data_IF_168842544621
#
_entry.id   IF_168842544621
#
_cell.length_a   1.000
_cell.length_b   1.000
_cell.length_c   1.000
_cell.angle_alpha   90.00
_cell.angle_beta   90.00
_cell.angle_gamma   90.00
#
_symmetry.space_group_name_H-M   'P 1'
#
loop_
_entity.id
_entity.type
_entity.pdbx_description
1 polymer ?
#
# COMPACT_ATOMS: atom_id res chain seq x y z
N UNK A 1 -7.70 0.10 8.88
CA UNK A 1 -8.00 0.40 7.51
C UNK A 1 -7.98 -0.25 6.52
N UNK A 2 -9.03 -0.54 5.67
CA UNK A 2 -8.81 -1.81 4.62
C UNK A 2 -9.81 -0.97 3.37
N UNK A 3 -8.16 -0.48 2.65
CA UNK A 3 -8.53 0.24 1.43
C UNK A 3 -8.43 -0.64 0.08
N UNK A 4 -9.17 -0.60 -1.01
CA UNK A 4 -9.41 -1.16 -2.32
C UNK A 4 -8.85 0.32 -3.36
N UNK A 5 -7.98 -0.37 -4.00
CA UNK A 5 -7.04 0.13 -4.89
C UNK A 5 -7.65 0.10 -6.57
N UNK A 6 -7.93 1.15 -7.11
CA UNK A 6 -8.55 0.87 -8.26
C UNK A 6 -7.75 1.51 -9.14
N UNK A 7 -7.53 1.60 -10.22
CA UNK A 7 -6.52 1.75 -11.45
C UNK A 7 -7.65 2.55 -12.50
N UNK A 8 -8.18 3.55 -11.78
CA UNK A 8 -9.49 4.64 -12.36
C UNK A 8 -9.41 4.66 -13.98
N UNK A 9 -8.29 4.55 -14.77
CA UNK A 9 -7.81 4.53 -15.93
C UNK A 9 -7.62 3.16 -17.05
N UNK A 10 -8.20 1.95 -16.23
CA UNK A 10 -8.01 0.89 -16.89
C UNK A 10 -9.77 0.00 -15.97
N UNK A 11 -10.32 0.61 -15.39
CA UNK A 11 -11.37 0.36 -14.97
C UNK A 11 -12.17 1.02 -15.59
N UNK A 12 -12.48 2.05 -16.11
CA UNK A 12 -13.59 3.13 -16.57
C UNK A 12 -13.22 3.65 -17.57
N UNK A 13 -14.15 4.30 -18.19
CA UNK A 13 -13.29 5.56 -19.31
C UNK A 13 -14.16 6.60 -18.68
N UNK A 14 -14.71 6.49 -17.54
CA UNK A 14 -15.17 7.84 -17.10
C UNK A 14 -15.73 7.33 -15.56
N UNK A 15 -15.50 8.50 -14.36
CA UNK A 15 -15.84 8.26 -13.24
C UNK A 15 -17.49 7.62 -12.78
N UNK A 16 -18.37 8.26 -13.92
CA UNK A 16 -19.73 7.51 -13.64
C UNK A 16 -19.49 5.92 -13.69
N UNK A 17 -18.39 5.25 -14.28
CA UNK A 17 -18.63 3.96 -14.38
C UNK A 17 -17.98 3.09 -12.86
N UNK A 18 -18.08 3.82 -11.99
CA UNK A 18 -17.59 3.39 -11.03
C UNK A 18 -19.58 3.47 -9.85
N UNK A 19 -19.96 2.71 -9.89
CA UNK A 19 -20.94 2.77 -9.90
C UNK A 19 -21.45 2.40 -8.25
N UNK A 20 -22.55 2.89 -7.93
CA UNK A 20 -23.15 2.93 -6.50
C UNK A 20 -23.32 1.36 -6.16
N UNK A 21 -23.96 0.80 -6.87
CA UNK A 21 -23.52 -0.98 -6.40
C UNK A 21 -22.15 -1.34 -6.28
N UNK A 22 -21.16 -1.12 -6.89
CA UNK A 22 -19.75 -1.84 -6.74
C UNK A 22 -19.36 -0.94 -5.35
N UNK A 23 -19.61 -0.03 -5.18
CA UNK A 23 -19.01 0.85 -3.68
C UNK A 23 -19.50 0.50 -2.92
N UNK A 24 -21.14 -0.09 -2.59
CA UNK A 24 -22.13 -0.79 -1.82
C UNK A 24 -21.31 -2.17 -1.45
N UNK A 25 -21.12 -2.62 -2.77
CA UNK A 25 -19.96 -4.07 -2.12
C UNK A 25 -19.13 -4.26 -1.22
N UNK A 26 -17.92 -2.91 -2.09
CA UNK A 26 -17.17 -2.94 -1.53
C UNK A 26 -17.29 -2.96 0.05
N UNK A 27 -18.18 -1.78 0.50
CA UNK A 27 -18.34 -1.30 1.85
C UNK A 27 -18.88 -2.89 2.68
N UNK A 28 -20.13 -3.57 1.91
CA UNK A 28 -20.42 -4.68 2.40
C UNK A 28 -19.19 -5.41 2.38
N UNK A 29 -18.37 -5.51 1.87
CA UNK A 29 -16.85 -6.51 2.55
C UNK A 29 -16.07 -5.78 3.26
N UNK A 30 -16.46 -4.45 3.72
CA UNK A 30 -15.45 -4.20 4.95
C UNK A 30 -14.54 -3.24 4.71
N UNK A 31 -14.59 -2.93 3.54
CA UNK A 31 -13.64 -1.85 3.12
C UNK A 31 -14.28 -0.30 3.83
N UNK A 32 -12.96 0.31 3.79
CA UNK A 32 -13.29 1.73 4.79
C UNK A 32 -12.90 3.01 3.45
N UNK A 33 -11.99 2.55 2.71
CA UNK A 33 -11.79 3.63 1.33
C UNK A 33 -11.49 2.96 0.53
N UNK A 34 -11.96 3.81 -0.81
CA UNK A 34 -11.16 3.27 -2.19
C UNK A 34 -9.97 4.73 -2.22
N UNK A 35 -8.75 3.66 -2.81
CA UNK A 35 -7.93 4.66 -3.33
C UNK A 35 -8.21 4.45 -4.77
N UNK A 36 -7.92 5.87 -5.87
CA UNK A 36 -8.19 5.96 -7.05
C UNK A 36 -7.11 6.67 -7.73
N UNK A 37 -6.24 5.78 -8.13
CA UNK A 37 -4.92 5.78 -9.11
C UNK A 37 -5.41 6.37 -9.87
N UNK A 38 -4.74 7.41 -10.62
CA UNK A 38 -5.00 8.16 -11.83
C UNK A 38 -5.81 9.04 -12.19
N UNK A 39 -6.23 9.99 -11.79
CA UNK A 39 -7.11 10.76 -11.33
C UNK A 39 -7.12 12.21 -11.87
N UNK A 40 -5.85 11.94 -11.72
CA UNK A 40 -5.20 13.65 -12.53
C UNK A 40 -5.04 13.89 -14.35
N UNK A 41 -5.40 14.87 -14.53
CA UNK A 41 -4.71 14.86 -16.08
C UNK A 41 -3.32 14.15 -16.65
N UNK A 42 -2.94 13.73 -17.69
CA UNK A 42 -2.31 13.00 -18.14
C UNK A 42 -1.36 13.85 -19.00
N UNK A 43 0.02 14.14 -19.14
CA UNK A 43 0.84 14.81 -19.60
C UNK A 43 0.97 14.16 -21.12
N UNK A 44 0.94 15.03 -21.67
CA UNK A 44 1.16 14.99 -23.90
C UNK A 44 2.42 14.54 -23.72
N UNK A 45 3.36 15.10 -22.98
CA UNK A 45 4.84 14.54 -23.37
C UNK A 45 4.69 13.21 -22.78
N UNK A 46 4.28 12.80 -21.36
CA UNK A 46 4.55 11.68 -21.42
C UNK A 46 3.98 10.42 -22.19
N UNK A 47 2.68 11.04 -22.65
CA UNK A 47 2.58 10.38 -23.52
C UNK A 47 3.34 9.44 -24.86
N UNK A 48 3.91 10.83 -25.86
CA UNK A 48 4.34 10.70 -26.35
C UNK A 48 6.06 10.07 -26.07
N UNK A 49 6.40 10.17 -25.06
CA UNK A 49 7.64 9.15 -24.47
C UNK A 49 7.14 7.95 -24.02
N UNK A 50 6.03 7.33 -23.90
CA UNK A 50 5.55 5.95 -23.42
C UNK A 50 5.32 5.28 -24.81
N UNK A 51 5.02 6.16 -25.83
CA UNK A 51 4.53 5.49 -27.38
C UNK A 51 6.09 4.76 -27.83
N UNK A 52 7.74 5.10 -27.07
CA UNK A 52 8.46 4.90 -27.92
C UNK A 52 8.55 3.41 -27.55
N UNK A 53 7.95 3.25 -26.18
CA UNK A 53 7.92 1.46 -25.91
C UNK A 53 7.36 0.68 -26.96
N UNK A 54 5.83 1.25 -26.20
CA UNK A 54 4.21 0.92 -27.10
C UNK A 54 3.35 2.00 -27.72
N UNK A 55 3.24 1.77 -28.96
CA UNK A 55 1.89 2.19 -29.16
C UNK A 55 0.48 2.32 -28.30
N UNK A 56 0.34 0.96 -27.57
CA UNK A 56 -0.80 0.96 -26.95
C UNK A 56 -0.33 2.47 -25.30
N UNK A 57 0.72 2.62 -25.27
CA UNK A 57 0.95 2.81 -23.86
C UNK A 57 0.48 4.38 -23.97
N UNK A 58 0.01 5.18 -22.59
CA UNK A 58 -0.80 6.20 -22.91
C UNK A 58 -0.27 7.13 -21.55
N UNK A 59 0.93 7.04 -21.04
CA UNK A 59 1.56 7.82 -20.39
C UNK A 59 1.74 7.38 -18.87
N UNK A 60 2.39 7.58 -18.11
CA UNK A 60 2.24 7.91 -16.61
C UNK A 60 1.31 8.43 -16.03
N UNK A 61 0.42 7.45 -14.86
CA UNK A 61 -0.43 8.61 -14.13
C UNK A 61 0.47 9.16 -13.10
N UNK A 62 1.70 9.06 -13.23
CA UNK A 62 2.57 9.65 -12.11
C UNK A 62 3.20 10.53 -12.46
N UNK A 63 3.11 10.90 -13.88
CA UNK A 63 3.62 12.07 -14.72
C UNK A 63 2.64 13.20 -14.86
N UNK A 64 2.06 13.95 -14.24
CA UNK A 64 1.66 14.95 -13.93
C UNK A 64 1.59 16.15 -14.18
N UNK A 65 1.06 16.77 -15.36
CA UNK A 65 1.86 17.94 -15.73
C UNK A 65 0.51 19.08 -14.91
N UNK A 66 0.00 19.18 -14.00
CA UNK A 66 -0.88 20.19 -13.34
C UNK A 66 -2.20 19.42 -12.34
N UNK A 67 -2.37 19.96 -11.42
CA UNK A 67 -2.90 18.65 -10.34
C UNK A 67 -4.23 19.52 -11.28
N UNK A 68 -5.19 19.08 -11.94
CA UNK A 68 -6.26 19.18 -12.89
C UNK A 68 -6.93 17.32 -13.15
N UNK A 69 -8.33 17.84 -12.23
CA UNK A 69 -8.94 16.16 -12.73
C UNK A 69 -8.71 16.03 -14.17
N UNK A 70 -8.60 14.57 -14.66
CA UNK A 70 -8.37 14.40 -16.03
C UNK A 70 -10.01 14.49 -16.42
N UNK A 71 -10.14 15.34 -17.50
CA UNK A 71 -10.84 15.49 -18.61
C UNK A 71 -11.91 14.55 -19.18
N UNK A 72 -10.95 13.61 -19.57
CA UNK A 72 -11.14 12.23 -20.03
C UNK A 72 -12.17 11.59 -19.30
N UNK A 73 -11.88 11.21 -18.23
CA UNK A 73 -12.56 10.66 -17.13
C UNK A 73 -14.32 11.26 -16.86
N UNK A 74 -14.18 12.69 -17.68
CA UNK A 74 -15.27 13.22 -17.20
C UNK A 74 -14.71 14.46 -15.91
N UNK A 75 -13.39 15.45 -15.44
CA UNK A 75 -13.73 15.76 -15.00
C UNK A 75 -13.90 16.64 -13.23
N UNK A 76 -13.88 17.54 -13.23
CA UNK A 76 -14.52 18.00 -11.98
C UNK A 76 -16.06 17.28 -11.36
N UNK A 77 -17.04 17.42 -12.45
CA UNK A 77 -18.02 17.06 -12.29
C UNK A 77 -18.22 16.11 -11.82
N UNK A 78 -17.70 15.07 -12.15
CA UNK A 78 -18.07 13.55 -12.64
C UNK A 78 -17.22 12.86 -11.38
N UNK A 79 -15.59 13.48 -10.93
CA UNK A 79 -15.39 13.00 -10.07
C UNK A 79 -15.76 13.25 -8.59
N UNK A 80 -15.88 14.93 -8.48
CA UNK A 80 -17.59 15.26 -7.02
C UNK A 80 -18.61 14.02 -6.84
N UNK A 81 -19.29 14.28 -8.36
CA UNK A 81 -20.58 12.81 -8.49
C UNK A 81 -19.70 11.50 -8.01
N UNK A 82 -18.62 11.14 -8.10
CA UNK A 82 -17.92 9.94 -7.83
C UNK A 82 -17.86 10.36 -6.11
N UNK A 83 -17.16 10.87 -5.66
CA UNK A 83 -16.65 11.23 -3.65
C UNK A 83 -18.36 11.45 -3.13
N UNK A 84 -19.27 11.52 -3.53
CA UNK A 84 -20.58 11.63 -3.03
C UNK A 84 -20.95 10.13 -3.11
N UNK A 85 -21.22 9.41 -4.40
CA UNK A 85 -21.53 7.97 -4.08
C UNK A 85 -20.89 7.17 -3.60
N UNK A 86 -18.98 7.52 -3.06
CA UNK A 86 -18.27 6.93 -2.04
C UNK A 86 -18.86 7.03 -0.89
N UNK A 87 -18.98 8.69 -0.33
CA UNK A 87 -19.05 8.75 0.92
C UNK A 87 -20.71 8.34 1.45
N UNK A 88 -22.01 8.29 0.41
CA UNK A 88 -23.17 7.93 0.46
C UNK A 88 -23.46 6.14 0.68
N UNK A 89 -22.30 5.24 0.30
CA UNK A 89 -22.11 4.52 0.84
C UNK A 89 -20.84 4.01 1.91
N UNK A 90 -21.12 4.79 2.54
CA UNK A 90 -19.64 5.01 3.91
C UNK A 90 -18.69 4.91 3.20
N UNK A 91 -17.40 4.77 2.39
CA UNK A 91 -16.03 5.03 1.81
C UNK A 91 -15.53 6.13 1.60
N UNK A 92 -14.60 6.64 2.14
CA UNK A 92 -13.61 7.41 2.11
C UNK A 92 -12.89 6.79 0.98
N UNK A 93 -12.34 8.33 0.41
CA UNK A 93 -11.92 8.58 -1.42
C UNK A 93 -10.20 8.96 -0.99
N UNK A 94 -9.30 8.38 -1.81
CA UNK A 94 -8.25 8.56 -1.32
C UNK A 94 -7.62 9.05 -3.01
N UNK A 95 -6.89 9.57 -2.84
CA UNK A 95 -5.74 10.05 -4.03
C UNK A 95 -4.36 10.40 -4.19
N UNK A 96 -3.78 10.00 -5.63
CA UNK A 96 -2.35 10.09 -5.30
C UNK A 96 -1.71 11.88 -5.16
N UNK A 97 -0.82 11.94 -4.28
CA UNK A 97 0.10 13.16 -4.59
C UNK A 97 1.30 12.63 -4.78
N UNK A 98 1.92 13.07 -6.10
CA UNK A 98 3.47 13.25 -6.79
C UNK A 98 3.82 14.04 -6.21
N UNK A 99 4.49 14.02 -4.89
CA UNK A 99 5.61 15.36 -4.23
C UNK A 99 7.28 15.20 -5.06
N UNK A 100 7.37 14.55 -5.20
CA UNK A 100 9.23 14.43 -6.23
C UNK A 100 9.47 14.67 -7.30
N UNK A 101 8.22 14.57 -8.41
CA UNK A 101 8.75 15.34 -9.80
C UNK A 101 7.23 16.01 -10.44
N UNK A 102 6.99 16.65 -11.72
CA UNK A 102 6.19 16.87 -12.50
C UNK A 102 6.29 16.26 -13.46
N UNK A 103 5.03 16.27 -14.51
CA UNK A 103 6.10 15.95 -15.96
C UNK A 103 6.42 16.82 -16.42
N UNK A 104 7.10 16.01 -17.31
CA UNK A 104 8.41 16.61 -18.87
C UNK A 104 8.03 18.15 -19.33
N UNK A 105 6.63 17.88 -19.50
CA UNK A 105 6.10 19.48 -19.85
C UNK A 105 4.56 19.48 -19.19
N UNK A 106 4.93 20.16 -18.23
CA UNK A 106 4.37 20.41 -16.74
C UNK A 106 4.22 21.79 -17.40
N UNK A 107 3.10 22.80 -16.91
CA UNK A 107 2.65 24.04 -17.44
C UNK A 107 3.84 24.83 -16.16
N UNK A 108 4.21 24.72 -14.91
CA UNK A 108 5.06 25.07 -14.20
C UNK A 108 5.92 25.07 -14.49
N UNK A 109 7.33 24.88 -15.71
CA UNK A 109 8.31 24.67 -16.21
C UNK A 109 8.45 26.56 -17.21
N UNK A 110 7.42 26.62 -17.79
CA UNK A 110 6.92 27.57 -18.59
C UNK A 110 6.72 28.92 -17.92
N UNK A 111 6.02 28.91 -16.62
CA UNK A 111 5.88 29.68 -15.82
C UNK A 111 6.67 30.11 -14.48
N UNK A 112 7.49 28.98 -13.83
CA UNK A 112 8.81 29.10 -12.97
C UNK A 112 9.41 28.20 -12.93
N UNK A 113 10.77 28.25 -13.82
CA UNK A 113 11.28 26.76 -13.84
C UNK A 113 12.56 26.77 -12.76
N UNK A 114 12.22 27.58 -11.66
CA UNK A 114 13.23 28.03 -10.79
C UNK A 114 12.70 27.03 -9.89
N UNK A 115 11.34 26.41 -10.12
CA UNK A 115 9.91 25.39 -9.14
C UNK A 115 11.22 24.00 -9.31
N UNK A 116 12.50 23.86 -10.20
CA UNK A 116 12.68 22.49 -10.87
C UNK A 116 14.26 22.92 -10.75
N UNK A 117 15.21 21.73 -10.47
CA UNK A 117 16.34 21.29 -10.32
C UNK A 117 16.61 21.55 -11.51
N UNK A 118 17.88 22.57 -11.93
CA UNK A 118 18.01 23.09 -13.17
C UNK A 118 19.65 23.30 -13.08
N UNK A 119 20.10 23.04 -14.62
CA UNK A 119 21.99 22.98 -14.66
C UNK A 119 22.28 23.81 -15.60
N UNK A 120 23.66 24.07 -15.99
CA UNK A 120 24.28 24.71 -17.62
C UNK A 120 24.00 23.84 -18.49
N UNK A 121 23.91 24.28 -19.42
CA UNK A 121 23.97 23.65 -21.02
C UNK A 121 24.87 22.71 -20.78
N UNK A 122 25.87 23.31 -20.34
CA UNK A 122 27.76 22.26 -20.37
C UNK A 122 27.47 21.34 -19.73
N UNK A 123 26.89 21.24 -18.41
CA UNK A 123 26.33 20.06 -17.69
C UNK A 123 25.82 18.72 -18.71
N UNK A 124 24.34 19.42 -19.07
CA UNK A 124 23.69 18.44 -19.77
C UNK A 124 24.66 18.13 -21.40
N UNK A 125 25.30 18.49 -21.42
CA UNK A 125 25.90 17.80 -22.64
C UNK A 125 27.23 16.49 -22.56
N UNK A 126 27.40 16.63 -20.88
CA UNK A 126 28.25 15.32 -20.23
C UNK A 126 27.12 14.71 -19.56
N UNK A 127 25.66 14.82 -19.28
CA UNK A 127 24.97 14.01 -18.35
C UNK A 127 23.87 14.43 -19.08
N UNK A 128 23.61 13.76 -20.35
CA UNK A 128 22.23 13.89 -21.52
C UNK A 128 21.62 12.63 -20.67
N UNK A 129 21.58 12.01 -20.23
CA UNK A 129 20.75 10.70 -19.58
C UNK A 129 19.84 11.20 -18.02
N UNK A 130 20.66 12.47 -17.95
CA UNK A 130 20.13 13.35 -16.13
C UNK A 130 18.86 14.20 -16.31
N UNK A 131 19.53 15.30 -17.53
CA UNK A 131 18.51 16.28 -17.63
C UNK A 131 18.46 16.45 -19.36
N UNK A 132 17.06 16.76 -19.17
CA UNK A 132 16.76 17.32 -20.51
C UNK A 132 16.95 19.22 -21.01
N UNK A 133 16.55 19.18 -22.44
CA UNK A 133 15.78 20.25 -22.51
C UNK A 133 14.89 20.95 -22.62
N UNK A 134 14.06 21.56 -22.39
CA UNK A 134 12.91 21.98 -22.30
C UNK A 134 12.96 23.16 -23.27
N UNK A 135 11.58 23.48 -24.17
CA UNK A 135 11.28 24.32 -25.21
C UNK A 135 11.53 25.57 -24.77
N UNK A 136 11.73 26.10 -23.77
CA UNK A 136 11.96 27.22 -22.81
C UNK A 136 13.34 27.78 -23.17
N UNK A 137 14.07 26.54 -23.67
CA UNK A 137 15.40 26.90 -23.31
C UNK A 137 16.04 26.37 -21.58
N UNK A 138 15.33 26.29 -20.86
CA UNK A 138 15.66 25.72 -19.70
C UNK A 138 16.44 24.03 -19.46
N UNK A 139 17.73 24.07 -19.00
CA UNK A 139 18.04 22.97 -18.87
C UNK A 139 17.81 22.04 -17.24
N UNK A 140 16.47 20.98 -17.79
CA UNK A 140 15.89 20.60 -16.18
C UNK A 140 16.31 19.09 -15.79
N UNK A 141 16.73 18.82 -14.92
CA UNK A 141 16.68 17.48 -14.24
C UNK A 141 15.36 16.94 -14.69
N UNK A 142 15.98 15.20 -15.49
CA UNK A 142 14.63 14.06 -14.94
C UNK A 142 14.43 13.99 -13.39
N UNK A 143 12.99 13.45 -13.14
CA UNK A 143 12.79 12.52 -11.64
C UNK A 143 13.54 11.60 -11.79
N UNK A 144 14.17 10.79 -10.54
CA UNK A 144 14.68 9.81 -10.44
C UNK A 144 14.73 9.39 -9.00
N UNK A 145 14.77 7.94 -8.34
CA UNK A 145 15.22 7.49 -6.87
C UNK A 145 16.95 7.38 -7.10
N UNK A 146 17.71 7.00 -6.22
CA UNK A 146 19.13 6.73 -6.15
C UNK A 146 19.13 5.65 -6.56
N UNK A 147 18.68 5.09 -7.05
CA UNK A 147 19.04 3.40 -7.39
C UNK A 147 18.81 3.01 -9.22
N UNK A 148 18.13 3.46 -9.45
CA UNK A 148 17.12 3.29 -10.82
C UNK A 148 17.77 4.28 -11.79
N UNK A 149 17.52 4.39 -12.96
CA UNK A 149 17.57 5.24 -14.27
C UNK A 149 16.78 6.32 -14.16
N UNK A 150 17.26 7.24 -14.69
CA UNK A 150 15.83 8.87 -14.70
C UNK A 150 14.57 8.21 -15.07
N UNK A 151 13.72 9.12 -15.04
CA UNK A 151 11.68 8.82 -15.15
C UNK A 151 11.97 9.98 -16.49
N UNK A 152 12.38 9.67 -17.47
CA UNK A 152 12.49 10.43 -18.97
C UNK A 152 10.61 11.19 -19.46
N UNK A 153 9.90 10.73 -18.68
CA UNK A 153 8.79 11.73 -18.93
C UNK A 153 8.13 12.24 -17.69
N UNK A 154 9.86 13.10 -16.68
CA UNK A 154 9.07 13.82 -15.57
C UNK A 154 10.46 15.00 -15.37
N UNK A 155 10.27 15.78 -15.01
CA UNK A 155 10.98 16.92 -14.29
C UNK A 155 11.02 16.84 -12.63
N UNK A 156 12.13 17.06 -12.01
CA UNK A 156 12.51 17.09 -11.04
C UNK A 156 12.35 18.73 -9.82
N UNK A 157 11.33 18.38 -8.61
CA UNK A 157 10.88 19.41 -8.31
C UNK A 157 12.49 19.91 -7.49
N UNK A 158 12.93 21.12 -6.81
CA UNK A 158 13.66 21.55 -6.15
C UNK A 158 13.26 21.56 -4.90
N UNK A 159 13.40 21.12 -3.87
CA UNK A 159 12.46 21.72 -2.23
C UNK A 159 13.40 22.63 -1.65
N UNK A 160 14.81 23.27 -2.26
CA UNK A 160 15.28 23.81 -1.54
C UNK A 160 14.59 25.48 -1.49
N UNK A 161 13.93 25.36 -2.61
CA UNK A 161 12.83 26.51 -3.16
C UNK A 161 11.48 26.54 -2.25
N UNK A 162 12.00 28.26 -1.12
CA UNK A 162 10.55 27.91 -0.66
C UNK A 162 9.30 28.15 -1.65
N UNK A 163 9.25 28.78 -2.58
CA UNK A 163 7.87 28.89 -2.87
C UNK A 163 7.50 27.76 -3.58
N UNK A 164 8.72 26.72 -4.30
CA UNK A 164 7.80 25.37 -4.60
C UNK A 164 7.04 24.57 -2.89
N UNK A 165 7.96 24.70 -1.77
CA UNK A 165 7.12 24.08 -0.88
C UNK A 165 5.66 24.43 -0.59
N UNK A 166 5.51 25.87 -1.05
CA UNK A 166 4.33 26.64 -0.48
C UNK A 166 3.22 26.47 -1.42
N UNK A 167 3.90 26.17 -2.83
CA UNK A 167 2.56 25.74 -3.91
C UNK A 167 2.39 24.48 -4.01
N UNK A 168 3.36 23.31 -3.37
CA UNK A 168 3.19 21.77 -2.98
C UNK A 168 2.09 21.81 -1.90
N UNK A 169 2.69 22.52 -0.45
CA UNK A 169 1.15 22.67 0.36
C UNK A 169 -0.22 23.22 -0.27
N UNK A 170 -0.18 24.39 -0.88
CA UNK A 170 -1.48 24.94 -1.59
C UNK A 170 -2.02 23.48 -2.19
N UNK A 171 -1.48 22.84 -2.86
CA UNK A 171 -1.95 21.75 -3.88
C UNK A 171 -2.72 20.81 -3.21
N UNK A 172 -1.63 20.52 -1.73
CA UNK A 172 -2.70 19.37 -0.86
C UNK A 172 -3.90 20.51 0.05
N UNK A 173 -3.59 21.29 0.16
CA UNK A 173 -4.81 21.92 1.32
C UNK A 173 -6.19 21.92 -0.03
N UNK A 174 -6.05 22.35 -1.72
CA UNK A 174 -6.58 22.45 -2.42
C UNK A 174 -7.32 20.54 -2.59
N UNK A 175 -6.33 19.39 -2.61
CA UNK A 175 -6.70 18.38 -2.92
C UNK A 175 -7.48 18.09 -1.23
N UNK A 176 -7.20 17.99 -0.31
CA UNK A 176 -8.19 17.82 0.98
C UNK A 176 -9.78 18.72 1.49
N UNK A 177 -10.27 19.26 -0.20
CA UNK A 177 -11.42 19.87 -0.04
C UNK A 177 -12.26 19.17 -1.36
N UNK A 178 -11.34 17.81 -2.23
CA UNK A 178 -12.00 16.89 -2.87
C UNK A 178 -12.07 15.73 -2.43
N UNK A 179 -11.08 15.04 -1.65
CA UNK A 179 -10.66 13.99 -1.18
C UNK A 179 -10.49 13.80 0.09
N UNK A 180 -10.55 12.43 0.79
CA UNK A 180 -10.26 12.08 2.58
C UNK A 180 -8.48 12.26 2.96
N UNK A 181 -8.34 12.06 1.57
CA UNK A 181 -6.66 11.52 1.98
C UNK A 181 -5.48 11.75 0.26
N UNK A 182 -4.43 11.58 0.85
CA UNK A 182 -3.76 11.22 -0.57
C UNK A 182 -2.69 10.06 -0.15
N UNK A 183 -2.22 9.01 -1.19
CA UNK A 183 -1.46 8.46 -1.28
C UNK A 183 0.01 9.45 -2.00
N UNK A 184 0.66 9.57 -1.12
CA UNK A 184 2.18 10.40 -1.69
C UNK A 184 2.80 9.53 -2.25
N UNK A 185 3.28 9.50 -3.44
CA UNK A 185 4.25 8.94 -4.07
C UNK A 185 5.76 8.87 -4.00
N UNK A 186 6.37 7.99 -3.64
CA UNK A 186 7.78 8.14 -3.38
C UNK A 186 8.20 9.08 -2.09
N UNK A 187 7.14 9.41 -1.05
CA UNK A 187 7.36 10.34 -0.16
C UNK A 187 8.92 10.39 0.45
N UNK A 188 9.50 9.63 0.50
CA UNK A 188 10.84 9.56 1.40
C UNK A 188 12.00 10.32 0.47
N UNK A 189 11.82 10.12 -0.81
CA UNK A 189 12.66 11.31 -1.46
C UNK A 189 12.64 12.63 -1.26
N UNK A 190 11.64 13.17 -0.69
CA UNK A 190 11.37 14.55 -0.31
C UNK A 190 12.33 14.93 0.98
N UNK A 191 12.54 13.74 1.73
CA UNK A 191 13.12 14.04 3.35
C UNK A 191 14.43 14.56 3.10
N UNK A 192 14.85 15.33 4.10
CA UNK A 192 15.95 16.75 3.76
C UNK A 192 17.23 15.69 3.71
N UNK A 193 17.37 14.60 4.12
CA UNK A 193 18.74 13.92 3.79
C UNK A 193 18.92 13.06 2.71
N UNK A 194 17.53 12.92 2.25
CA UNK A 194 17.21 12.35 0.87
C UNK A 194 17.73 13.07 0.14
N UNK A 195 16.83 14.02 -0.29
CA UNK A 195 16.96 14.82 -1.05
C UNK A 195 18.28 15.93 -1.58
N UNK A 196 19.32 16.46 -0.28
CA UNK A 196 20.51 17.07 0.04
C UNK A 196 21.40 15.44 -0.83
N UNK A 197 21.06 14.59 -0.14
CA UNK A 197 22.25 13.31 -0.66
C UNK A 197 21.97 13.56 -2.22
N UNK A 198 21.36 13.41 -2.52
CA UNK A 198 20.68 13.22 -3.91
C UNK A 198 20.66 14.25 -5.16
N UNK A 199 20.43 15.62 -4.83
CA UNK A 199 20.42 17.01 -5.41
C UNK A 199 21.75 17.76 -4.83
N UNK A 200 22.34 17.52 -3.99
CA UNK A 200 22.89 19.04 -3.35
C UNK A 200 24.14 18.27 -2.52
N UNK A 201 24.97 16.90 -2.72
CA UNK A 201 25.64 16.23 -2.30
C UNK A 201 27.30 16.88 -1.91
N UNK A 202 27.16 17.99 -2.79
CA UNK A 202 28.24 19.32 -2.76
C UNK A 202 28.36 20.51 -2.03
N UNK A 203 27.12 20.65 -2.11
CA UNK A 203 26.44 21.95 -1.42
C UNK A 203 26.92 22.08 -0.08
N UNK A 204 27.18 23.12 0.94
CA UNK A 204 28.02 23.53 1.82
C UNK A 204 26.62 22.96 2.77
N UNK A 205 26.92 22.19 3.98
CA UNK A 205 25.82 22.10 4.72
C UNK A 205 24.73 23.35 5.61
N UNK A 206 25.27 23.93 5.69
CA UNK A 206 24.86 25.94 6.12
C UNK A 206 23.99 26.35 5.03
N UNK A 207 24.47 26.32 3.64
CA UNK A 207 23.91 26.69 2.46
C UNK A 207 22.59 26.32 2.34
N UNK A 208 22.42 24.30 2.38
CA UNK A 208 21.82 23.63 2.22
C UNK A 208 20.19 23.52 3.50
N UNK A 209 20.69 23.78 4.93
CA UNK A 209 20.31 24.28 5.78
C UNK A 209 19.37 25.41 5.98
N UNK A 210 19.81 26.52 5.28
CA UNK A 210 19.48 27.71 5.15
C UNK A 210 18.12 27.86 4.38
N UNK A 211 18.11 26.97 3.19
CA UNK A 211 17.17 26.53 1.73
C UNK A 211 16.19 26.32 2.53
N UNK A 212 16.58 24.71 3.33
CA UNK A 212 15.43 23.86 3.53
C UNK A 212 15.95 23.57 5.02
N UNK A 213 15.11 24.55 5.95
CA UNK A 213 15.11 24.95 7.28
C UNK A 213 15.22 23.78 8.13
N UNK A 214 13.45 22.88 7.63
CA UNK A 214 12.77 21.98 7.97
C UNK A 214 12.68 20.55 7.05
N UNK A 215 11.59 19.91 7.94
CA UNK A 215 11.17 18.32 6.61
C UNK A 215 9.82 19.67 6.10
N UNK A 216 9.72 19.13 4.75
CA UNK A 216 8.39 19.86 4.03
C UNK A 216 6.96 18.88 4.33
N UNK A 217 7.52 17.50 5.10
CA UNK A 217 6.16 16.55 5.15
C UNK A 217 5.56 17.09 6.49
N UNK A 218 6.61 17.41 7.89
CA UNK A 218 6.22 18.07 8.78
C UNK A 218 5.10 19.04 8.54
N UNK A 219 5.56 20.22 7.84
CA UNK A 219 5.05 21.62 7.72
C UNK A 219 4.16 20.82 6.80
N UNK A 220 3.85 20.41 5.69
CA UNK A 220 2.72 20.10 4.95
C UNK A 220 1.42 19.66 6.00
N UNK A 221 2.13 18.27 6.52
CA UNK A 221 0.81 17.63 7.33
C UNK A 221 -0.01 18.10 8.50
N UNK A 222 1.16 19.02 9.19
CA UNK A 222 0.78 19.89 10.25
C UNK A 222 -0.85 21.11 9.49
N UNK A 223 0.01 21.61 8.31
CA UNK A 223 -1.05 22.75 8.33
C UNK A 223 -2.59 22.12 7.25
N UNK A 224 -2.54 21.15 6.73
CA UNK A 224 -3.82 20.44 6.17
C UNK A 224 -4.33 19.70 7.58
N UNK A 225 -3.94 18.90 7.97
CA UNK A 225 -4.22 18.70 9.07
C UNK A 225 -5.05 19.31 9.91
N UNK A 226 -4.48 20.54 10.48
CA UNK A 226 -4.59 22.18 11.16
C UNK A 226 -6.16 22.62 10.61
N UNK A 227 -6.75 22.01 9.25
CA UNK A 227 -7.92 22.82 8.49
C UNK A 227 -8.84 20.87 8.39
N UNK A 228 -8.07 20.08 8.24
CA UNK A 228 -8.84 19.00 7.94
C UNK A 228 -8.36 17.77 8.84
N UNK A 229 -8.51 17.84 9.98
CA UNK A 229 -7.86 16.88 11.08
C UNK A 229 -7.96 15.00 10.66
N UNK A 230 -9.15 14.92 10.19
CA UNK A 230 -9.44 13.81 9.52
C UNK A 230 -8.50 13.18 8.79
N UNK A 231 -7.90 14.26 7.49
CA UNK A 231 -7.49 13.66 6.24
C UNK A 231 -6.18 12.73 6.54
N UNK A 232 -5.94 11.74 5.27
CA UNK A 232 -5.53 10.49 5.72
C UNK A 232 -4.29 11.15 4.97
N UNK A 233 -2.43 10.64 5.52
CA UNK A 233 -1.71 11.04 4.32
C UNK A 233 -0.92 9.73 4.51
N UNK A 234 -1.27 8.61 3.31
CA UNK A 234 -0.40 7.41 2.98
C UNK A 234 1.21 7.52 2.60
N UNK A 235 1.85 6.97 3.13
CA UNK A 235 3.61 7.04 2.07
C UNK A 235 3.70 5.71 1.72
N UNK A 236 3.63 5.63 0.02
CA UNK A 236 4.88 5.14 -0.78
C UNK A 236 6.50 5.27 0.35
N UNK A 237 7.15 4.50 0.34
CA UNK A 237 8.15 4.48 1.52
C UNK A 237 9.16 2.74 1.17
N UNK A 238 10.46 3.50 1.43
CA UNK A 238 11.24 2.29 1.15
C UNK A 238 12.42 2.41 1.79
N UNK A 239 13.09 1.44 2.05
CA UNK A 239 14.81 2.03 2.33
C UNK A 239 14.65 2.29 4.21
N UNK A 240 13.92 1.33 4.83
CA UNK A 240 13.64 1.55 6.67
C UNK A 240 13.28 3.42 6.85
N UNK A 241 12.37 3.81 6.16
CA UNK A 241 11.95 5.49 5.93
C UNK A 241 10.73 5.29 6.84
N UNK A 242 9.88 3.98 7.00
CA UNK A 242 8.66 4.04 7.43
C UNK A 242 8.47 4.52 8.83
N UNK A 243 9.34 4.35 9.93
CA UNK A 243 9.56 5.39 10.71
C UNK A 243 9.63 6.43 11.09
N UNK A 244 10.39 7.21 10.09
CA UNK A 244 10.81 8.63 10.65
C UNK A 244 9.60 8.95 9.54
N UNK A 245 8.88 8.91 8.55
CA UNK A 245 7.61 9.75 7.76
C UNK A 245 6.55 9.63 9.08
N UNK A 246 6.39 8.38 9.40
CA UNK A 246 5.27 8.35 10.55
C UNK A 246 5.59 9.30 11.96
N UNK A 247 6.92 9.44 11.92
CA UNK A 247 7.15 10.80 13.21
C UNK A 247 7.32 12.29 12.51
N UNK A 248 6.79 11.93 11.26
CA UNK A 248 6.76 13.46 10.77
C UNK A 248 4.72 13.30 10.56
N UNK A 249 4.43 12.83 10.57
CA UNK A 249 2.49 12.99 10.98
C UNK A 249 1.80 12.43 9.72
N UNK A 250 2.57 11.05 9.06
CA UNK A 250 1.77 10.15 7.89
C UNK A 250 0.98 9.35 9.35
N UNK A 251 0.06 8.93 8.53
CA UNK A 251 -0.92 8.06 9.03
C UNK A 251 -0.69 6.88 8.74
N UNK A 252 -0.14 6.43 7.46
CA UNK A 252 0.18 5.18 7.04
C UNK A 252 1.42 5.33 5.92
N UNK A 253 2.07 4.22 6.22
CA UNK A 253 3.09 3.74 5.04
C UNK A 253 2.98 2.34 4.68
N UNK A 254 3.79 2.16 3.35
CA UNK A 254 4.11 0.72 2.98
C UNK A 254 5.05 -0.23 3.83
N UNK A 255 4.41 -1.57 4.01
CA UNK A 255 5.21 -2.42 4.63
C UNK A 255 5.72 -3.30 3.47
N UNK A 256 6.60 -3.10 3.02
CA UNK A 256 7.01 -4.00 2.00
C UNK A 256 7.96 -5.10 2.11
N UNK A 257 8.47 -5.21 3.47
CA UNK A 257 9.47 -6.04 3.89
C UNK A 257 8.77 -6.83 4.12
N UNK A 258 7.27 -7.01 4.66
CA UNK A 258 6.37 -7.73 5.25
C UNK A 258 6.46 -8.69 3.70
N UNK A 259 5.77 -7.81 2.39
CA UNK A 259 5.72 -8.19 1.08
C UNK A 259 7.06 -9.11 0.76
N UNK A 260 8.22 -8.56 0.58
CA UNK A 260 9.25 -9.05 0.23
C UNK A 260 9.48 -10.38 1.38
N UNK A 261 9.12 -10.38 2.19
CA UNK A 261 9.62 -11.81 2.97
C UNK A 261 8.00 -12.72 2.55
N UNK A 262 7.26 -12.49 2.55
CA UNK A 262 6.18 -13.75 1.91
C UNK A 262 6.35 -14.30 0.90
N UNK A 263 6.74 -13.17 -0.21
CA UNK A 263 7.47 -13.58 -1.47
C UNK A 263 8.68 -14.62 -1.95
N UNK A 264 9.97 -14.69 -0.85
CA UNK A 264 10.83 -14.89 -0.76
C UNK A 264 10.49 -15.91 0.75
N UNK A 265 9.41 -16.38 0.80
CA UNK A 265 8.82 -17.95 1.62
C UNK A 265 9.80 -17.74 2.80
N UNK A 266 9.89 -16.65 3.32
CA UNK A 266 10.64 -16.41 4.56
C UNK A 266 10.01 -15.69 6.00
N UNK A 267 9.34 -17.06 6.67
CA UNK A 267 8.43 -16.71 7.74
C UNK A 267 9.34 -16.16 8.64
N UNK A 268 10.44 -16.45 9.03
CA UNK A 268 11.42 -15.70 10.19
C UNK A 268 11.63 -13.78 9.80
N UNK A 269 11.86 -13.60 8.64
CA UNK A 269 12.02 -11.88 7.73
C UNK A 269 10.68 -11.54 8.69
N UNK A 270 9.59 -12.30 8.23
CA UNK A 270 8.06 -11.37 8.57
C UNK A 270 7.85 -11.22 10.28
N UNK A 271 8.35 -12.26 10.55
CA UNK A 271 8.48 -12.47 11.96
C UNK A 271 9.22 -11.02 12.62
N UNK A 272 10.13 -11.03 12.50
CA UNK A 272 11.36 -10.08 12.90
C UNK A 272 10.89 -8.47 12.30
N UNK A 273 10.23 -8.57 11.17
CA UNK A 273 10.10 -7.22 11.08
C UNK A 273 8.81 -6.71 11.60
N UNK A 274 7.67 -7.67 11.99
CA UNK A 274 6.51 -7.29 12.88
C UNK A 274 7.39 -7.23 14.03
N UNK A 275 7.96 -7.58 14.67
CA UNK A 275 8.90 -7.17 15.99
C UNK A 275 9.63 -6.05 15.92
N UNK A 276 10.23 -6.03 15.32
CA UNK A 276 11.17 -4.73 14.55
C UNK A 276 10.27 -3.24 15.09
N UNK A 277 9.03 -3.04 13.89
CA UNK A 277 8.15 -2.41 13.90
C UNK A 277 7.70 -2.05 15.56
N UNK A 278 7.53 -2.66 16.65
CA UNK A 278 6.63 -2.48 17.63
C UNK A 278 5.47 -1.68 17.52
N UNK A 279 5.43 -1.23 18.72
CA UNK A 279 4.06 0.55 18.48
C UNK A 279 3.62 0.85 17.37
N UNK A 280 4.62 1.12 16.36
CA UNK A 280 4.53 1.54 14.61
C UNK A 280 4.07 0.26 13.69
N UNK A 281 4.01 -0.79 13.97
CA UNK A 281 3.11 -1.66 13.13
C UNK A 281 1.83 -1.25 13.01
N UNK A 282 1.08 -0.50 13.50
CA UNK A 282 -0.77 0.13 13.58
C UNK A 282 -0.60 0.96 12.32
N UNK A 283 0.63 2.08 12.05
CA UNK A 283 0.70 2.73 11.23
C UNK A 283 1.55 1.84 9.62
N UNK A 284 1.47 0.71 9.61
CA UNK A 284 2.12 -0.04 8.33
C UNK A 284 0.38 -0.08 7.60
N UNK A 285 0.63 -0.22 6.30
CA UNK A 285 0.08 -0.95 4.91
C UNK A 285 0.58 -1.68 4.58
N UNK A 286 -0.10 -2.51 4.64
CA UNK A 286 0.08 -4.16 4.22
C UNK A 286 -0.73 -4.36 2.70
N UNK A 287 0.07 -5.55 2.15
CA UNK A 287 -0.31 -5.95 0.78
C UNK A 287 0.64 -6.96 0.24
N UNK A 288 -0.15 -8.09 -0.77
CA UNK A 288 0.34 -8.94 -1.20
C UNK A 288 0.87 -8.37 -2.86
N UNK A 289 0.02 -7.47 -3.60
CA UNK A 289 0.72 -6.97 -4.22
C UNK A 289 -0.38 -5.47 -4.74
N UNK A 290 0.19 -4.72 -5.40
CA UNK A 290 -0.35 -3.44 -5.59
C UNK A 290 0.14 -3.34 -7.34
N UNK A 291 -0.67 -2.13 -7.81
CA UNK A 291 -0.22 -1.65 -9.19
C UNK A 291 1.46 -1.46 -9.50
N UNK A 292 2.43 -1.57 -8.81
CA UNK A 292 3.73 -1.58 -9.18
C UNK A 292 4.37 -3.08 -9.05
N UNK A 293 3.45 -4.11 -8.21
CA UNK A 293 4.73 -5.27 -8.00
C UNK A 293 3.56 -5.96 -8.71
N UNK A 294 4.50 -7.83 -8.50
CA UNK A 294 3.40 -8.71 -9.89
C UNK A 294 2.48 -9.44 -8.52
N UNK A 295 1.56 -9.41 -9.82
CA UNK A 295 0.45 -10.43 -9.05
C UNK A 295 0.36 -11.17 -7.97
N UNK A 296 -0.35 -11.12 -7.12
CA UNK A 296 -0.26 -12.27 -6.11
C UNK A 296 -0.75 -13.76 -6.61
N UNK A 297 -1.66 -13.64 -7.87
CA UNK A 297 -1.96 -14.79 -8.42
C UNK A 297 -1.03 -15.54 -9.16
N UNK A 298 0.01 -14.38 -9.70
CA UNK A 298 1.16 -14.43 -10.65
C UNK A 298 2.17 -14.72 -9.90
N UNK A 299 2.27 -14.79 -8.58
CA UNK A 299 3.85 -15.04 -7.83
C UNK A 299 3.56 -16.07 -6.56
N UNK A 300 2.31 -16.09 -6.24
CA UNK A 300 1.86 -17.20 -4.87
C UNK A 300 1.43 -18.26 -5.89
N UNK A 301 0.69 -19.74 -5.94
CA UNK A 301 -0.18 -20.82 -5.94
C UNK A 301 -0.94 -19.88 -4.93
N UNK A 302 -2.21 -20.72 -5.00
CA UNK A 302 -3.80 -20.52 -4.70
C UNK A 302 -3.91 -20.76 -3.26
N UNK A 303 -3.18 -21.84 -2.21
CA UNK A 303 -2.69 -21.73 -1.09
C UNK A 303 -2.31 -20.60 -0.16
N UNK A 304 -0.96 -20.67 -0.33
CA UNK A 304 0.04 -19.52 -0.49
C UNK A 304 -0.51 -18.14 -0.53
N UNK A 305 -1.20 -17.81 -1.67
CA UNK A 305 -1.68 -16.74 -1.50
C UNK A 305 -3.17 -16.39 -0.71
N UNK A 306 -3.87 -17.43 -0.38
CA UNK A 306 -4.81 -17.20 0.65
C UNK A 306 -4.17 -17.16 2.05
N UNK A 307 -3.04 -17.63 2.39
CA UNK A 307 -1.69 -17.84 3.63
C UNK A 307 -1.56 -16.33 3.84
N UNK A 308 -1.01 -15.73 2.84
CA UNK A 308 -0.50 -14.59 2.62
C UNK A 308 -1.85 -13.55 3.00
N UNK A 309 -2.48 -13.43 2.50
CA UNK A 309 -3.75 -12.87 2.83
C UNK A 309 -4.06 -12.71 3.82
N UNK A 310 -4.70 -13.36 4.52
CA UNK A 310 -4.86 -13.94 5.57
C UNK A 310 -4.09 -13.54 7.42
N UNK A 311 -2.52 -13.58 6.71
CA UNK A 311 -1.40 -13.31 7.61
C UNK A 311 -1.58 -11.26 7.66
N UNK A 312 -1.51 -10.66 5.87
CA UNK A 312 -1.63 -9.34 6.33
C UNK A 312 -3.30 -8.85 6.86
N UNK A 313 -4.26 -9.56 7.09
CA UNK A 313 -5.69 -9.23 7.17
C UNK A 313 -5.51 -9.28 8.95
N UNK A 314 -4.55 -10.12 9.69
CA UNK A 314 -4.77 -10.66 10.89
C UNK A 314 -3.62 -9.73 11.53
N UNK A 315 -2.67 -9.19 10.82
CA UNK A 315 -1.55 -7.95 11.83
C UNK A 315 -2.43 -6.63 11.90
N UNK A 316 -1.99 -6.03 12.89
CA UNK A 316 -2.34 -4.79 13.73
C UNK A 316 -1.77 -4.21 12.53
N UNK A 317 -3.07 -2.70 11.48
CA UNK A 317 -2.36 -1.87 11.14
C UNK A 317 -3.60 -2.01 9.70
N UNK A 318 -3.09 -1.83 8.71
CA UNK A 318 -3.86 -1.12 7.73
C UNK A 318 -3.84 -2.21 6.56
N UNK A 319 -4.53 -2.45 5.53
CA UNK A 319 -4.29 -3.53 4.41
C UNK A 319 -4.78 -2.56 3.07
N UNK A 320 -4.05 -2.83 2.12
CA UNK A 320 -4.35 -2.68 0.86
C UNK A 320 -4.99 -4.02 -0.22
N UNK A 321 -6.02 -3.49 -1.10
CA UNK A 321 -6.42 -4.83 -1.44
C UNK A 321 -6.52 -4.06 -2.73
N UNK A 322 -5.63 -4.88 -3.97
CA UNK A 322 -5.75 -4.25 -5.11
C UNK A 322 -6.79 -4.91 -6.48
N UNK A 323 -7.36 -4.22 -7.40
CA UNK A 323 -8.31 -4.34 -8.09
C UNK A 323 -8.16 -5.87 -8.72
N UNK A 324 -8.65 -6.57 -8.91
CA UNK A 324 -8.62 -8.37 -9.53
C UNK A 324 -7.65 -8.92 -8.68
N UNK A 325 -7.30 -8.77 -7.34
CA UNK A 325 -6.51 -9.79 -6.41
C UNK A 325 -7.29 -10.83 -5.96
N UNK A 326 -8.87 -10.16 -5.67
CA UNK A 326 -9.52 -11.18 -4.88
C UNK A 326 -10.31 -11.91 -5.96
N UNK A 327 -10.29 -11.72 -7.37
CA UNK A 327 -10.67 -12.28 -8.53
C UNK A 327 -9.53 -13.25 -8.97
N UNK A 328 -8.54 -13.40 -8.55
CA UNK A 328 -6.60 -14.35 -9.26
C UNK A 328 -6.48 -13.71 -10.38
N UNK A 329 -6.74 -12.34 -10.48
CA UNK A 329 -5.98 -11.85 -11.81
C UNK A 329 -4.38 -11.68 -12.18
N UNK A 330 -3.80 -12.72 -13.22
CA UNK A 330 -2.25 -12.49 -12.90
C UNK A 330 -1.56 -11.42 -13.70
N UNK A 331 -2.37 -11.17 -14.63
CA UNK A 331 -1.63 -10.13 -15.91
C UNK A 331 -1.23 -8.57 -14.68
N UNK A 332 0.50 -8.59 -14.54
CA UNK A 332 0.51 -7.10 -14.61
C UNK A 332 0.37 -6.24 -15.40
N UNK A 333 -0.13 -4.83 -15.04
CA UNK A 333 -0.22 -3.87 -16.21
C UNK A 333 0.68 -2.79 -15.53
N UNK A 334 1.92 -2.32 -16.83
CA UNK A 334 2.57 -1.09 -16.57
C UNK A 334 1.84 0.03 -16.32
N UNK A 335 1.93 1.11 -15.66
CA UNK A 335 1.30 2.09 -15.02
C UNK A 335 1.00 2.96 -16.27
N UNK A 336 1.76 2.44 -17.10
CA UNK A 336 1.28 3.55 -18.59
C UNK A 336 0.24 2.90 -19.51
N UNK A 337 -0.12 1.81 -19.32
CA UNK A 337 -1.13 1.25 -20.02
C UNK A 337 -2.79 0.98 -19.60
N UNK A 338 -3.82 0.96 -20.21
CA UNK A 338 -5.09 1.31 -20.21
C UNK A 338 -5.92 0.71 -20.57
N UNK A 339 -5.25 -0.75 -21.07
CA UNK A 339 -5.91 -1.94 -21.38
C UNK A 339 -5.50 -3.47 -20.95
N UNK A 340 -6.02 -3.95 -20.13
CA UNK A 340 -5.57 -5.28 -20.15
C UNK A 340 -4.84 -5.91 -21.75
N UNK A 341 -3.85 -6.93 -21.77
CA UNK A 341 -3.60 -7.61 -22.99
C UNK A 341 -4.76 -8.95 -23.34
N UNK A 342 -5.26 -9.08 -22.37
CA UNK A 342 -6.62 -10.24 -22.57
C UNK A 342 -7.30 -10.06 -21.53
N UNK A 343 -8.90 -10.08 -21.35
CA UNK A 343 -9.46 -10.46 -20.67
C UNK A 343 -9.76 -11.86 -19.50
N UNK A 344 -9.21 -11.75 -18.32
CA UNK A 344 -9.16 -12.69 -17.02
C UNK A 344 -10.07 -13.07 -16.74
N UNK A 345 -10.66 -14.67 -16.86
CA UNK A 345 -12.25 -14.72 -16.13
C UNK A 345 -11.75 -14.58 -14.68
N UNK A 346 -12.67 -14.57 -13.99
CA UNK A 346 -12.39 -14.12 -12.47
C UNK A 346 -12.42 -15.79 -12.16
N UNK A 347 -11.75 -15.91 -10.93
CA UNK A 347 -11.56 -17.05 -9.95
C UNK A 347 -12.61 -17.04 -8.97
N UNK A 348 -13.96 -17.36 -9.54
CA UNK A 348 -14.99 -16.96 -7.94
C UNK A 348 -14.98 -17.81 -7.26
N UNK A 349 -13.82 -19.03 -6.69
CA UNK A 349 -13.84 -19.69 -5.54
C UNK A 349 -12.74 -18.83 -4.70
N UNK A 350 -11.97 -18.60 -5.33
CA UNK A 350 -10.56 -17.71 -4.74
C UNK A 350 -11.78 -16.13 -4.23
N UNK A 351 -12.25 -15.76 -4.83
CA UNK A 351 -13.54 -14.49 -4.63
C UNK A 351 -14.04 -15.13 -2.81
N UNK A 352 -14.77 -15.97 -2.88
CA UNK A 352 -15.81 -16.17 -2.32
C UNK A 352 -14.74 -16.74 -0.82
N UNK A 353 -13.30 -17.07 -1.13
CA UNK A 353 -12.59 -17.60 -0.31
C UNK A 353 -11.85 -16.27 0.97
N UNK A 354 -11.59 -14.96 0.15
CA UNK A 354 -11.50 -13.98 0.55
C UNK A 354 -12.55 -13.08 0.95
N UNK A 355 -13.81 -13.39 0.67
CA UNK A 355 -15.17 -13.16 1.02
C UNK A 355 -15.13 -13.60 2.42
N UNK A 356 -15.22 -14.68 2.91
CA UNK A 356 -14.80 -15.30 4.14
C UNK A 356 -13.57 -14.38 5.08
N UNK A 357 -12.69 -14.79 4.71
CA UNK A 357 -11.74 -13.75 5.77
C UNK A 357 -11.80 -12.69 5.55
N UNK A 358 -12.43 -11.87 4.76
CA UNK A 358 -12.68 -10.18 4.86
C UNK A 358 -13.83 -10.20 6.16
N UNK A 359 -14.93 -11.35 6.07
CA UNK A 359 -15.80 -10.95 7.33
C UNK A 359 -15.22 -11.81 8.96
N UNK A 360 -14.11 -12.89 8.52
CA UNK A 360 -13.98 -13.00 9.33
C UNK A 360 -12.97 -12.23 10.28
N UNK A 361 -11.92 -11.20 9.67
CA UNK A 361 -11.02 -10.49 9.87
C UNK A 361 -11.66 -9.12 10.38
N UNK A 362 -12.96 -9.15 10.43
CA UNK A 362 -14.22 -7.86 10.72
C UNK A 362 -13.92 -7.62 11.80
N UNK A 363 -13.85 -8.52 13.04
CA UNK A 363 -13.98 -8.74 14.33
C UNK A 363 -13.18 -6.98 14.88
N UNK A 364 -13.71 -7.03 15.93
CA UNK A 364 -13.02 -6.05 16.78
C UNK A 364 -11.91 -6.22 17.42
N UNK A 365 -11.62 -7.98 17.63
CA UNK A 365 -10.07 -7.71 18.01
C UNK A 365 -9.04 -7.77 16.94
N UNK A 366 -9.47 -7.79 15.93
CA UNK A 366 -8.15 -7.59 14.70
C UNK A 366 -7.86 -6.19 14.72
N UNK A 367 -8.83 -5.63 15.20
CA UNK A 367 -8.66 -3.79 15.00
C UNK A 367 -7.92 -2.97 16.62
N UNK A 368 -8.63 -3.64 17.59
CA UNK A 368 -7.78 -3.23 18.75
C UNK A 368 -6.90 -4.10 19.35
N UNK A 369 -7.02 -5.47 19.20
CA UNK A 369 -6.52 -6.28 20.17
C UNK A 369 -5.06 -6.40 20.37
N UNK A 370 -3.80 -6.67 21.07
CA UNK A 370 -2.65 -6.63 21.36
C UNK A 370 -2.61 -7.81 20.71
N UNK A 371 -0.94 -7.69 19.92
CA UNK A 371 -0.09 -8.56 18.85
C UNK A 371 0.87 -9.65 19.95
N UNK A 372 0.42 -10.94 20.11
CA UNK A 372 1.61 -12.03 20.77
C UNK A 372 2.05 -12.84 19.61
N UNK A 373 3.19 -13.01 19.05
CA UNK A 373 3.80 -14.08 18.72
C UNK A 373 4.21 -15.17 19.24
N UNK A 374 3.87 -16.09 19.03
CA UNK A 374 4.18 -17.23 19.72
C UNK A 374 4.70 -18.08 18.98
N UNK A 375 5.93 -19.29 19.58
CA UNK A 375 6.90 -20.54 18.74
C UNK A 375 5.92 -22.11 18.79
N UNK A 376 5.27 -22.53 17.53
CA UNK A 376 4.21 -23.65 16.92
C UNK A 376 5.25 -25.10 17.00
N UNK A 377 7.05 -24.42 17.32
CA UNK A 377 7.97 -25.71 17.16
C UNK A 377 7.91 -26.25 15.85
N UNK A 378 7.04 -25.64 14.96
CA UNK A 378 7.00 -25.93 13.46
C UNK A 378 8.16 -25.31 12.43
N UNK A 379 8.86 -25.61 11.84
CA UNK A 379 9.66 -24.55 11.45
C UNK A 379 8.89 -24.06 10.03
N UNK A 380 8.82 -22.17 9.77
CA UNK A 380 8.42 -21.88 8.40
C UNK A 380 7.32 -21.46 8.59
N UNK A 381 6.33 -21.57 10.16
CA UNK A 381 5.56 -20.63 10.27
C UNK A 381 5.34 -19.50 10.83
N UNK A 382 4.24 -19.02 10.54
CA UNK A 382 4.01 -17.67 10.98
C UNK A 382 3.04 -17.81 12.47
N UNK A 383 2.91 -17.13 13.72
CA UNK A 383 2.19 -17.55 14.48
C UNK A 383 2.16 -16.51 15.49
N UNK A 384 0.97 -15.80 15.58
CA UNK A 384 0.65 -15.03 16.46
C UNK A 384 -1.10 -15.04 16.84
N UNK A 385 -1.09 -14.32 18.37
CA UNK A 385 -2.63 -14.11 18.36
C UNK A 385 -2.86 -12.43 18.93
N UNK A 386 -4.48 -12.26 18.39
CA UNK A 386 -4.27 -10.98 18.68
C UNK A 386 -5.75 -11.19 19.80
N UNK A 387 -5.53 -10.02 21.23
CA UNK A 387 -5.94 -10.56 22.18
C UNK A 387 -6.45 -9.14 22.56
N UNK A 388 -7.72 -9.43 22.81
CA UNK A 388 -8.86 -7.85 23.59
C UNK A 388 -9.20 -8.59 24.67
N UNK A 389 -10.23 -7.38 25.41
CA UNK A 389 -10.81 -8.49 26.59
C UNK A 389 -11.38 -9.19 26.58
N UNK A 390 -12.25 -9.47 25.56
CA UNK A 390 -13.37 -10.70 25.17
C UNK A 390 -12.91 -11.37 24.42
N UNK A 391 -12.10 -11.61 23.50
CA UNK A 391 -11.07 -12.55 22.54
C UNK A 391 -10.16 -12.97 22.74
N UNK A 392 -9.64 -14.08 22.13
CA UNK A 392 -8.45 -14.00 21.86
C UNK A 392 -8.52 -15.50 20.51
N UNK A 393 -7.72 -14.62 19.24
CA UNK A 393 -7.88 -15.26 18.26
C UNK A 393 -6.60 -15.52 17.74
N UNK A 394 -6.26 -16.32 17.16
CA UNK A 394 -4.92 -16.73 16.41
C UNK A 394 -4.94 -17.03 14.63
N UNK A 395 -4.12 -16.21 14.14
CA UNK A 395 -3.46 -17.01 12.91
C UNK A 395 -2.07 -18.09 13.20
N UNK A 396 -2.33 -18.79 12.50
CA UNK A 396 -0.82 -19.79 11.85
C UNK A 396 -0.83 -20.54 10.51
N UNK A 397 0.33 -19.99 10.18
CA UNK A 397 0.20 -20.23 8.28
C UNK A 397 1.69 -20.55 8.57
N UNK A 398 1.73 -21.65 7.47
CA UNK A 398 3.11 -22.14 6.94
C UNK A 398 3.10 -21.32 5.84
N UNK A 399 4.33 -20.91 5.78
CA UNK A 399 5.52 -19.52 4.86
C UNK A 399 6.20 -19.95 4.03
N UNK A 400 7.16 -21.36 4.63
CA UNK A 400 8.11 -21.60 3.80
C UNK A 400 7.63 -22.63 2.94
N UNK A 401 8.65 -22.56 2.11
CA UNK A 401 8.21 -23.75 1.14
C UNK A 401 8.56 -25.65 1.40
N UNK A 402 7.95 -26.01 2.84
CA UNK A 402 8.13 -27.08 3.53
C UNK A 402 7.66 -27.97 2.59
N UNK A 403 8.31 -28.95 2.69
CA UNK A 403 7.87 -30.36 2.46
C UNK A 403 7.18 -31.33 3.10
N UNK A 404 6.50 -31.19 4.32
CA UNK A 404 5.68 -31.84 4.90
C UNK A 404 3.91 -30.81 4.65
N UNK A 405 2.80 -31.71 5.02
CA UNK A 405 1.73 -31.12 4.98
C UNK A 405 1.32 -30.56 6.02
N UNK A 406 1.24 -28.86 6.05
CA UNK A 406 0.72 -28.48 7.39
C UNK A 406 -0.27 -29.05 7.92
N UNK A 407 -1.43 -29.32 7.23
CA UNK A 407 -3.01 -29.83 7.78
C UNK A 407 -2.37 -30.85 8.86
N UNK A 408 -1.38 -31.77 8.42
CA UNK A 408 -1.25 -33.06 9.74
C UNK A 408 -0.42 -32.48 10.36
N UNK A 409 0.28 -31.92 10.44
CA UNK A 409 1.22 -30.90 11.34
C UNK A 409 0.99 -30.80 12.91
N UNK A 410 1.58 -31.36 13.84
CA UNK A 410 1.08 -31.01 15.07
C UNK A 410 1.52 -29.76 15.88
N UNK A 411 0.61 -28.61 15.79
CA UNK A 411 0.85 -27.32 16.57
C UNK A 411 0.84 -27.48 17.77
N UNK A 412 2.18 -27.01 18.45
CA UNK A 412 2.04 -26.31 19.61
C UNK A 412 1.25 -25.36 19.91
N UNK A 413 0.13 -25.05 20.38
CA UNK A 413 -1.08 -24.06 21.17
C UNK A 413 -0.87 -24.00 22.15
N UNK A 414 -0.09 -24.54 22.97
CA UNK A 414 0.47 -24.13 24.35
C UNK A 414 -0.03 -22.38 25.17
N UNK A 415 1.05 -21.85 24.24
CA UNK A 415 1.30 -20.41 24.93
C UNK A 415 0.01 -19.72 25.01
N UNK A 416 -0.98 -20.08 23.58
CA UNK A 416 -2.15 -19.29 23.49
C UNK A 416 -3.39 -19.80 24.03
N UNK A 417 -3.32 -20.85 24.54
CA UNK A 417 -4.13 -22.05 24.89
C UNK A 417 -4.56 -21.77 26.74
N UNK A 418 -3.23 -21.68 27.32
CA UNK A 418 -3.43 -21.30 28.84
C UNK A 418 -3.57 -19.64 29.22
N UNK A 419 -3.60 -19.06 27.95
CA UNK A 419 -4.04 -17.76 28.29
C UNK A 419 -5.25 -17.77 28.71
N UNK A 420 -6.65 -18.80 28.43
CA UNK A 420 -8.13 -18.79 28.17
C UNK A 420 -8.52 -20.21 28.98
N UNK A 421 -7.53 -21.32 28.96
CA UNK A 421 -8.53 -22.52 29.27
C UNK A 421 -8.29 -22.20 30.75
N UNK A 422 -9.21 -22.65 31.71
CA UNK A 422 -9.90 -22.74 32.99
C UNK A 422 -9.77 -24.41 33.39
N UNK A 423 -9.02 -25.07 32.92
CA UNK A 423 -8.55 -26.26 33.01
C UNK A 423 -8.03 -27.48 32.21
N UNK A 424 -8.40 -28.87 31.75
CA UNK A 424 -7.43 -29.21 30.75
C UNK A 424 -7.87 -28.95 29.49
N UNK A 425 -9.03 -28.52 28.92
CA UNK A 425 -9.51 -28.11 27.93
C UNK A 425 -9.42 -27.26 27.32
N UNK A 426 -9.35 -26.82 25.90
CA UNK A 426 -9.58 -25.36 25.83
C UNK A 426 -10.18 -25.79 24.03
N UNK A 427 -11.30 -24.91 23.98
CA UNK A 427 -12.86 -25.58 22.79
C UNK A 427 -11.88 -24.02 22.02
N UNK A 428 -11.51 -25.01 20.45
CA UNK A 428 -11.10 -23.82 19.21
C UNK A 428 -11.83 -23.94 18.00
N UNK A 429 -11.97 -22.54 17.37
CA UNK A 429 -13.34 -22.82 16.61
C UNK A 429 -12.26 -21.84 15.16
N UNK A 430 -12.82 -23.07 14.31
CA UNK A 430 -12.22 -21.96 12.96
C UNK A 430 -13.40 -20.85 12.62
N UNK A 431 -12.97 -19.60 12.71
CA UNK A 431 -13.28 -18.59 11.73
C UNK A 431 -13.88 -18.23 10.65
N UNK A 432 -13.52 -19.15 9.45
CA UNK A 432 -14.22 -19.53 8.35
C UNK A 432 -15.58 -19.93 8.20
N UNK A 433 -15.52 -20.93 8.89
CA UNK A 433 -16.86 -22.22 8.50
C UNK A 433 -17.06 -22.62 10.00
N UNK A 434 -17.06 -22.01 11.19
CA UNK A 434 -17.62 -22.31 12.60
C UNK A 434 -17.51 -23.46 13.25
N UNK A 435 -16.56 -24.43 12.16
CA UNK A 435 -16.42 -25.84 12.80
C UNK A 435 -15.83 -25.56 14.03
N UNK A 436 -15.49 -26.73 15.54
CA UNK A 436 -14.92 -26.52 16.22
C UNK A 436 -14.49 -27.97 17.20
N UNK A 437 -13.65 -27.61 17.85
CA UNK A 437 -13.12 -29.25 18.43
C UNK A 437 -12.59 -28.59 19.96
N UNK A 438 -12.81 -29.67 20.81
CA UNK A 438 -12.31 -29.48 21.99
C UNK A 438 -10.59 -30.50 22.03
N UNK A 439 -9.62 -29.53 22.51
CA UNK A 439 -8.15 -30.03 22.29
C UNK A 439 -7.97 -29.97 24.16
N UNK A 440 -7.75 -31.57 24.23
CA UNK A 440 -7.41 -31.78 25.77
C UNK A 440 -5.86 -31.75 25.59
N UNK A 441 -5.39 -31.20 27.12
CA UNK A 441 -4.16 -30.79 27.49
C UNK A 441 -3.57 -32.15 27.60
N UNK A 442 -2.09 -32.94 27.35
CA UNK A 442 -1.50 -33.95 27.30
C UNK A 442 -0.41 -33.37 27.33
N UNK A 443 0.08 -34.30 28.11
CA UNK A 443 2.15 -33.70 29.11
C UNK A 443 2.14 -32.55 29.02
N UNK A 444 1.28 -31.49 29.43
CA UNK A 444 1.90 -30.31 29.37
C UNK A 444 1.48 -29.90 28.13
N UNK A 445 0.67 -29.54 27.13
CA UNK A 445 0.79 -29.37 25.97
C UNK A 445 -0.79 -29.35 25.37
N UNK A 446 -0.95 -28.31 24.62
CA UNK A 446 -2.29 -28.42 23.94
C UNK A 446 -1.72 -28.66 22.52
N UNK A 447 -2.02 -29.51 21.91
CA UNK A 447 -1.71 -29.85 20.38
C UNK A 447 -2.75 -29.71 19.22
N UNK A 448 -2.91 -28.91 18.18
CA UNK A 448 -3.84 -28.58 17.43
C UNK A 448 -3.43 -29.39 16.31
N UNK A 449 -4.37 -30.24 15.46
CA UNK A 449 -3.79 -30.66 13.75
C UNK A 449 -4.81 -29.65 13.41
N UNK A 450 -4.29 -29.02 12.17
CA UNK A 450 -5.19 -28.14 11.48
C UNK A 450 -5.91 -29.12 10.17
N UNK A 451 -5.84 -30.25 9.87
CA UNK A 451 -6.40 -31.19 9.23
C UNK A 451 -7.91 -31.53 10.49
N UNK A 452 -8.20 -31.43 11.59
CA UNK A 452 -9.15 -31.38 12.19
C UNK A 452 -10.47 -30.47 12.18
N UNK A 453 -10.32 -29.37 11.37
CA UNK A 453 -10.65 -27.89 11.49
C UNK A 453 -10.79 -27.37 9.72
N UNK A 454 -9.58 -27.67 8.74
CA UNK A 454 -9.44 -27.47 7.93
C UNK A 454 -9.20 -28.70 6.49
N UNK A 455 -9.33 -28.29 5.47
CA UNK A 455 -9.09 -29.11 4.44
C UNK A 455 -7.13 -29.83 4.62
N UNK A 456 -7.12 -31.01 4.15
CA UNK A 456 -6.00 -31.84 4.19
C UNK A 456 -4.91 -30.46 3.59
N UNK A 457 -4.95 -30.24 2.25
CA UNK A 457 -3.67 -29.05 2.16
C UNK A 457 -3.93 -27.78 2.61
N UNK A 458 -4.77 -27.37 3.17
CA UNK A 458 -4.54 -25.81 4.02
C UNK A 458 -3.12 -25.68 4.39
N UNK A 459 -2.62 -24.10 4.08
CA UNK A 459 -1.37 -23.21 4.75
C UNK A 459 -1.74 -22.66 5.53
N UNK A 460 -2.53 -22.34 6.80
CA UNK A 460 -3.21 -21.70 7.31
C UNK A 460 -4.29 -21.66 8.25
N UNK A 461 -4.34 -21.61 9.49
CA UNK A 461 -5.79 -21.44 10.80
C UNK A 461 -5.58 -20.20 11.03
N UNK A 462 -6.86 -19.68 11.24
CA UNK A 462 -7.65 -18.50 11.66
C UNK A 462 -8.82 -18.61 12.82
N UNK A 463 -8.43 -18.97 13.90
CA UNK A 463 -8.98 -20.04 15.13
C UNK A 463 -9.30 -18.53 16.40
N UNK A 464 -10.14 -18.86 16.57
CA UNK A 464 -10.52 -18.07 18.12
C UNK A 464 -10.50 -19.35 19.38
N UNK A 465 -10.14 -18.93 20.53
CA UNK A 465 -9.83 -19.86 21.55
C UNK A 465 -11.07 -19.72 22.95
N UNK A 466 -11.52 -20.22 23.34
CA UNK A 466 -12.51 -20.40 24.17
C UNK A 466 -12.24 -21.23 25.70
N UNK A 467 -12.40 -20.76 26.87
CA UNK A 467 -12.88 -21.41 28.42
C UNK A 467 -13.58 -22.39 27.63
N UNK A 468 -12.81 -23.85 28.41
CA UNK A 468 -14.26 -25.07 28.47
C UNK A 468 -14.20 -25.97 30.01
#
# INVERSE_FOLDING_TARGET
MRIYEINTRVHATSFDQITTPELAELRRLGFDAIWLMGVWQISDGAKRISKITSDDYQGSPYAVPDYKLNRDLGGKSRFSALVRRAHDAGLAVIVDFVSNHMAIDSDWIDERPDLFIRCDASVRKQQTSEYFLHPSGEVIAFGRDPYFPPWHDTSQLDYTNPDLRRRMIDVLKWISTIADGVRCDMAMLVLRDYFRQQWYPLAPREWFDERMPGEFWDQAIREVKAARPDFKFIAETYWDKEPQLLSLGFDLTYEKKVYDGLVAHNAQAVIDRALDLGPAVKGSLYFIENHDEPRAAATFNRDDHLAAAALILSLPGSVLIHEGQMEGKRERLPVQRIKPLAQEPPDMELRARYESLLTATAQRVFRDGSLHFFDTGTYGVVSFARRNEDQTVAYIGQISEAWHRFGSTLIDITPIARAVALGRFVRVINLLNAESILIEERHGKFLLRPDQLYAEDTRFCLIELFAS
#
